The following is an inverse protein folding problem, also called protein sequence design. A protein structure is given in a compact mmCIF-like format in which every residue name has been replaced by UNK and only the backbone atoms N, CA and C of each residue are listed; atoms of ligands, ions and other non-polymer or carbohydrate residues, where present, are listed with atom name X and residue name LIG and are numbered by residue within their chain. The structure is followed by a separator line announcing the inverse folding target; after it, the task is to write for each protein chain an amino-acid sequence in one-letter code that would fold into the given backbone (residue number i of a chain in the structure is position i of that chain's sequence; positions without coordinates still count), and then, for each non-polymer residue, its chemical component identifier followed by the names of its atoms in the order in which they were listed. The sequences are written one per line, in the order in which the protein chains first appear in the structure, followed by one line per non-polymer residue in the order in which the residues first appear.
data_IF_578885678608
#
_entry.id   IF_578885678608
#
_cell.length_a   1.000
_cell.length_b   1.000
_cell.length_c   1.000
_cell.angle_alpha   90.00
_cell.angle_beta   90.00
_cell.angle_gamma   90.00
#
_symmetry.space_group_name_H-M   'P 1'
#
loop_
_entity.id
_entity.type
_entity.pdbx_description
1 polymer ?
#
# COMPACT_ATOMS: atom_id res chain seq x y z
N UNK A 1 -3.60 -8.68 7.21
CA UNK A 1 -2.16 -8.38 7.55
C UNK A 1 -2.25 -6.51 7.60
N UNK A 2 -2.54 -6.16 6.67
CA UNK A 2 -3.05 -4.77 5.77
C UNK A 2 -3.19 -4.29 7.44
N UNK A 3 -4.40 -4.88 7.64
CA UNK A 3 -4.96 -3.92 9.08
C UNK A 3 -4.07 -3.86 10.64
N UNK A 4 -3.10 -4.70 10.15
CA UNK A 4 -2.26 -4.53 11.61
C UNK A 4 -1.09 -3.37 11.21
N UNK A 5 -0.29 -3.45 10.23
CA UNK A 5 0.67 -2.43 9.39
C UNK A 5 -0.20 -0.97 9.02
N UNK A 6 -1.48 -0.78 8.50
CA UNK A 6 -2.25 0.35 8.35
C UNK A 6 -1.86 1.33 9.54
N UNK A 7 -2.08 1.53 10.51
CA UNK A 7 -1.99 2.60 11.50
C UNK A 7 -0.84 3.16 11.73
N UNK A 8 0.59 2.07 11.24
CA UNK A 8 2.22 2.69 11.01
C UNK A 8 2.50 3.67 10.28
N UNK A 9 3.47 4.25 10.47
CA UNK A 9 4.46 5.15 9.73
C UNK A 9 5.22 4.40 8.75
N UNK A 10 5.27 2.72 9.33
CA UNK A 10 6.63 1.73 8.50
C UNK A 10 6.31 2.17 7.03
N UNK A 11 7.61 1.86 6.26
CA UNK A 11 7.69 1.26 5.25
C UNK A 11 7.54 0.62 4.60
N UNK A 12 6.87 0.00 4.02
CA UNK A 12 5.97 -1.39 3.59
C UNK A 12 6.79 -1.53 2.05
N UNK A 13 7.35 -3.29 1.73
CA UNK A 13 7.87 -3.95 0.41
C UNK A 13 6.60 -4.85 0.20
N UNK A 14 6.17 -4.42 -0.99
CA UNK A 14 4.76 -5.81 -0.89
C UNK A 14 5.66 -6.38 -1.95
N UNK A 15 5.92 -7.87 -2.15
CA UNK A 15 6.31 -8.68 -3.39
C UNK A 15 5.58 -9.31 -3.63
N UNK A 16 6.09 -10.17 -5.06
CA UNK A 16 5.38 -10.95 -5.65
C UNK A 16 5.46 -11.36 -7.28
N UNK A 17 5.31 -12.05 -7.79
CA UNK A 17 5.09 -11.99 -9.35
C UNK A 17 4.22 -11.19 -10.16
N UNK A 18 4.76 -10.66 -11.36
CA UNK A 18 4.08 -9.51 -12.29
C UNK A 18 2.94 -9.87 -12.26
N UNK A 19 2.15 -9.10 -12.55
CA UNK A 19 0.19 -9.33 -12.68
C UNK A 19 -0.89 -9.93 -11.49
N UNK A 20 -0.12 -9.97 -10.45
CA UNK A 20 -0.74 -10.38 -8.86
C UNK A 20 -1.18 -9.42 -8.18
N UNK A 21 -1.23 -8.01 -9.05
CA UNK A 21 -1.93 -6.85 -7.94
C UNK A 21 -1.78 -6.25 -6.75
N UNK A 22 -0.46 -6.54 -6.95
CA UNK A 22 0.63 -5.72 -5.66
C UNK A 22 -0.11 -4.04 -5.23
N UNK A 23 -0.14 -3.46 -6.48
CA UNK A 23 -1.25 -2.12 -6.39
C UNK A 23 -2.03 -2.37 -5.33
N UNK A 24 -3.18 -3.38 -5.62
CA UNK A 24 -4.09 -3.39 -4.78
C UNK A 24 -3.97 -3.22 -3.07
N UNK A 25 -2.29 -4.15 -3.11
CA UNK A 25 -2.30 -4.52 -1.38
C UNK A 25 -1.76 -2.58 -0.93
N UNK A 26 -1.09 -2.04 -1.74
CA UNK A 26 -0.59 -0.93 -1.48
C UNK A 26 -1.86 0.34 -1.21
N UNK A 27 -3.01 0.02 -2.13
CA UNK A 27 -3.88 1.02 -2.30
C UNK A 27 -4.64 0.74 -0.78
N UNK A 28 -4.88 -0.47 -0.62
CA UNK A 28 -5.96 -1.10 0.95
C UNK A 28 -4.93 -0.72 1.93
N UNK A 29 -3.87 -0.77 1.63
CA UNK A 29 -2.85 0.06 3.40
C UNK A 29 -3.06 1.13 2.95
N UNK A 30 -3.00 2.10 2.09
CA UNK A 30 -3.33 3.69 2.35
C UNK A 30 -4.66 3.88 2.75
N UNK A 31 -5.73 3.32 2.54
CA UNK A 31 -6.93 3.32 2.66
C UNK A 31 -7.23 3.19 4.47
N UNK A 32 -6.33 2.19 4.47
CA UNK A 32 -6.68 2.03 5.96
C UNK A 32 -5.70 2.50 6.73
N UNK A 33 -5.13 3.45 6.32
CA UNK A 33 -3.95 4.22 7.19
C UNK A 33 -4.18 5.11 8.14
N UNK A 34 -4.05 5.73 8.77
CA UNK A 34 -3.93 7.31 9.21
C UNK A 34 -3.78 8.33 8.41
N UNK A 35 -3.79 7.65 7.09
CA UNK A 35 -3.32 8.89 5.71
C UNK A 35 -4.53 9.07 4.78
N UNK A 36 -5.95 7.67 4.97
CA UNK A 36 -6.71 7.52 4.02
C UNK A 36 -6.85 9.00 3.26
N UNK A 37 -7.23 9.54 3.64
CA UNK A 37 -8.23 10.39 3.81
C UNK A 37 -6.98 11.66 3.03
N UNK A 38 -5.64 11.52 2.70
CA UNK A 38 -4.78 12.23 2.15
C UNK A 38 -4.54 11.55 0.63
N UNK A 39 -3.92 12.55 -0.06
CA UNK A 39 -3.50 11.73 -1.80
C UNK A 39 -2.85 10.99 -1.67
N UNK A 40 -2.87 9.69 -2.68
CA UNK A 40 -2.30 8.48 -2.78
C UNK A 40 -1.61 8.71 -4.34
N UNK A 41 -0.58 8.70 -3.97
CA UNK A 41 0.39 8.96 -5.23
C UNK A 41 0.78 7.78 -5.83
N UNK A 42 1.01 6.84 -6.79
CA UNK A 42 1.97 5.70 -7.57
C UNK A 42 2.77 6.40 -8.34
N UNK A 43 4.07 6.00 -8.65
CA UNK A 43 4.96 5.52 -9.36
C UNK A 43 5.18 4.35 -9.81
N UNK A 44 5.56 4.20 -11.05
CA UNK A 44 5.82 3.05 -11.93
C UNK A 44 7.20 3.29 -12.08
N UNK A 45 8.11 2.50 -11.95
CA UNK A 45 9.77 2.60 -12.63
C UNK A 45 9.60 1.62 -13.61
N UNK A 46 8.56 1.03 -14.47
CA UNK A 46 8.86 -0.20 -15.66
C UNK A 46 9.24 -1.64 -14.70
#
# INVERSE_FOLDING_TARGET
MVDKIAPTNATVLVQGESGTGKELVARRLHERSVRGDKPYVTINCG
#
